data_IF_723045438556
#
_entry.id   IF_723045438556
#
_cell.length_a   1.000
_cell.length_b   1.000
_cell.length_c   1.000
_cell.angle_alpha   90.00
_cell.angle_beta   90.00
_cell.angle_gamma   90.00
#
_symmetry.space_group_name_H-M   'P 1'
#
loop_
_entity.id
_entity.type
_entity.pdbx_description
1 polymer ?
#
# COMPACT_ATOMS: atom_id res chain seq x y z
N UNK A 1 -5.44 -17.13 -1.27
CA UNK A 1 -6.49 -15.81 -1.02
C UNK A 1 -5.79 -14.69 -1.34
N UNK A 2 -6.38 -13.58 -1.92
CA UNK A 2 -6.50 -12.27 -2.30
C UNK A 2 -6.82 -11.31 -1.12
N UNK A 3 -5.49 -11.06 -0.72
CA UNK A 3 -5.17 -9.78 -0.21
C UNK A 3 -6.40 -8.89 0.45
N UNK A 4 -6.77 -8.83 1.31
CA UNK A 4 -8.47 -7.91 2.07
C UNK A 4 -7.92 -6.62 1.52
N UNK A 5 -9.11 -5.98 0.78
CA UNK A 5 -9.07 -4.79 0.19
C UNK A 5 -8.98 -3.45 0.94
N UNK A 6 -8.94 -3.62 2.29
CA UNK A 6 -9.15 -2.82 3.33
C UNK A 6 -8.58 -1.15 3.40
N UNK A 7 -7.53 -0.57 2.99
CA UNK A 7 -7.20 0.58 2.89
C UNK A 7 -7.38 1.43 1.59
N UNK A 8 -7.38 0.70 0.26
CA UNK A 8 -8.08 1.39 -0.83
C UNK A 8 -9.77 1.57 -0.86
N UNK A 9 -10.13 0.23 -0.15
CA UNK A 9 -11.39 0.91 0.63
C UNK A 9 -11.61 1.89 1.50
N UNK A 10 -10.91 1.48 2.32
CA UNK A 10 -11.17 3.17 3.47
C UNK A 10 -11.05 4.17 2.56
N UNK A 11 -10.06 4.39 2.19
CA UNK A 11 -10.35 6.47 1.24
C UNK A 11 -11.25 6.08 0.46
N UNK A 12 -11.58 5.25 -0.32
CA UNK A 12 -12.49 4.95 -1.35
C UNK A 12 -13.78 4.95 -0.77
N UNK A 13 -14.20 4.21 0.31
CA UNK A 13 -15.47 3.89 0.96
C UNK A 13 -15.72 5.20 1.53
N UNK A 14 -14.53 5.82 2.65
CA UNK A 14 -14.99 7.36 3.02
C UNK A 14 -15.31 8.47 2.13
N UNK A 15 -14.95 8.16 0.82
CA UNK A 15 -15.20 8.83 -0.26
C UNK A 15 -16.36 8.56 -1.09
N UNK A 16 -17.31 7.68 -0.99
CA UNK A 16 -18.23 7.08 -1.69
C UNK A 16 -19.36 7.23 -1.00
N UNK A 17 -19.75 8.02 -0.24
CA UNK A 17 -20.34 8.53 0.30
C UNK A 17 -20.60 10.30 0.49
N UNK A 18 -22.01 10.60 -0.11
CA UNK A 18 -22.21 12.07 -0.45
C UNK A 18 -22.22 13.28 0.62
N UNK A 19 -22.62 12.84 2.22
CA UNK A 19 -22.38 13.70 3.16
C UNK A 19 -20.95 13.89 3.59
N UNK A 20 -19.79 12.41 3.30
CA UNK A 20 -18.76 12.91 3.59
C UNK A 20 -17.64 13.51 2.37
N UNK A 21 -18.44 13.49 1.11
CA UNK A 21 -17.92 14.73 0.37
C UNK A 21 -18.47 15.83 0.57
N UNK A 22 -19.02 16.32 0.86
CA UNK A 22 -19.75 17.34 1.48
C UNK A 22 -18.65 17.88 2.41
N UNK A 23 -18.62 17.17 3.38
CA UNK A 23 -17.92 17.53 4.60
C UNK A 23 -16.44 18.09 3.93
N UNK A 24 -15.89 17.08 3.10
CA UNK A 24 -14.42 17.76 2.88
C UNK A 24 -14.38 18.78 1.82
N UNK A 25 -15.71 18.97 1.06
CA UNK A 25 -15.96 20.18 0.38
C UNK A 25 -16.04 21.68 1.09
N UNK A 26 -16.40 20.99 2.43
CA UNK A 26 -16.91 22.41 2.85
C UNK A 26 -15.39 22.84 3.75
N UNK A 27 -14.51 22.14 4.23
CA UNK A 27 -13.21 22.09 4.95
C UNK A 27 -12.19 22.44 3.90
N UNK A 28 -12.09 22.17 2.19
CA UNK A 28 -11.03 22.88 1.81
C UNK A 28 -11.25 24.61 1.98
N UNK A 29 -12.35 25.15 2.33
CA UNK A 29 -12.41 26.63 2.36
C UNK A 29 -11.34 27.07 3.65
N UNK A 30 -11.61 26.61 4.59
CA UNK A 30 -11.07 27.02 5.93
C UNK A 30 -11.83 26.01 7.01
N UNK A 31 -11.10 25.65 8.22
CA UNK A 31 -11.20 24.80 9.19
C UNK A 31 -12.45 25.08 10.00
N UNK A 32 -13.58 24.28 10.11
CA UNK A 32 -14.49 24.38 10.81
C UNK A 32 -14.98 23.78 12.15
N UNK A 33 -15.81 24.12 12.84
CA UNK A 33 -16.38 23.67 13.88
C UNK A 33 -17.02 22.64 14.01
N UNK A 34 -17.88 21.19 15.09
CA UNK A 34 -18.47 20.46 14.62
C UNK A 34 -20.11 20.93 13.93
N UNK A 35 -20.24 22.31 14.64
CA UNK A 35 -21.59 22.78 14.50
C UNK A 35 -21.73 23.55 13.25
N UNK A 36 -20.87 24.15 12.76
CA UNK A 36 -20.61 24.80 11.46
C UNK A 36 -20.76 23.31 10.17
N UNK A 37 -20.32 22.12 10.33
CA UNK A 37 -20.20 20.97 9.65
C UNK A 37 -21.95 20.19 9.42
N UNK A 38 -22.37 20.51 10.92
CA UNK A 38 -23.65 19.85 10.75
C UNK A 38 -24.49 20.70 10.46
N UNK A 39 -24.58 21.80 10.43
CA UNK A 39 -25.64 23.12 9.91
C UNK A 39 -25.21 22.74 8.54
N UNK A 40 -23.71 22.71 7.85
CA UNK A 40 -23.58 22.56 6.69
C UNK A 40 -23.82 21.13 5.51
N UNK A 41 -23.70 19.93 6.28
CA UNK A 41 -23.75 18.72 5.94
C UNK A 41 -25.41 17.89 6.22
N UNK A 42 -25.50 18.14 7.09
CA UNK A 42 -26.44 17.50 8.32
C UNK A 42 -25.76 16.57 9.48
N UNK A 43 -26.67 16.21 10.61
CA UNK A 43 -26.31 16.05 11.57
C UNK A 43 -26.70 14.89 11.97
N UNK A 44 -27.26 14.10 11.03
CA UNK A 44 -27.78 12.24 10.98
C UNK A 44 -26.07 11.23 11.35
N UNK A 45 -25.99 11.17 12.11
CA UNK A 45 -24.71 10.29 12.46
C UNK A 45 -23.61 10.87 11.77
N UNK A 46 -23.13 12.07 12.30
CA UNK A 46 -22.21 12.95 11.72
C UNK A 46 -20.83 12.66 12.81
N UNK A 47 -21.26 11.86 13.57
CA UNK A 47 -19.79 11.28 14.26
C UNK A 47 -19.27 10.09 13.77
N UNK A 48 -20.23 9.51 13.10
CA UNK A 48 -19.66 8.31 12.11
C UNK A 48 -18.79 8.86 10.59
N UNK A 49 -20.06 9.73 10.59
CA UNK A 49 -19.33 10.38 9.47
C UNK A 49 -17.93 10.85 9.43
N UNK A 50 -17.59 11.67 10.07
CA UNK A 50 -16.30 12.52 10.39
C UNK A 50 -15.32 11.15 11.18
N UNK A 51 -15.87 10.21 11.98
CA UNK A 51 -14.98 8.92 11.99
C UNK A 51 -14.27 8.20 10.79
N UNK A 52 -15.20 8.18 10.16
CA UNK A 52 -15.02 7.66 8.58
C UNK A 52 -13.66 8.31 7.74
N UNK A 53 -13.82 9.79 7.96
CA UNK A 53 -12.92 10.87 7.47
C UNK A 53 -11.60 10.67 7.98
N UNK A 54 -11.47 10.55 9.63
CA UNK A 54 -10.43 10.37 10.33
C UNK A 54 -9.56 9.71 10.53
N UNK A 55 -10.75 8.04 10.53
CA UNK A 55 -10.07 7.14 10.40
C UNK A 55 -9.27 6.69 8.62
N UNK A 56 -9.67 7.57 7.57
CA UNK A 56 -8.99 7.93 6.35
C UNK A 56 -7.77 8.61 6.39
N UNK A 57 -7.89 9.09 7.15
CA UNK A 57 -6.19 10.03 7.35
C UNK A 57 -6.83 11.65 6.42
N UNK A 58 -8.13 11.67 6.16
CA UNK A 58 -8.59 12.47 4.84
C UNK A 58 -8.91 13.78 6.30
N UNK A 59 -9.75 13.91 7.14
CA UNK A 59 -9.52 15.11 8.22
C UNK A 59 -9.00 14.71 9.48
N UNK A 60 -8.64 16.01 10.86
CA UNK A 60 -8.37 15.85 12.16
C UNK A 60 -9.02 16.64 12.75
N UNK A 61 -8.93 16.16 14.18
CA UNK A 61 -10.00 17.82 14.68
C UNK A 61 -8.63 18.07 15.90
N UNK A 62 -8.50 19.55 15.49
CA UNK A 62 -7.38 19.84 16.38
C UNK A 62 -7.93 21.28 17.26
N UNK A 63 -7.90 21.42 18.61
CA UNK A 63 -8.27 22.03 19.22
C UNK A 63 -10.34 22.93 19.38
N UNK A 64 -10.91 21.27 19.31
CA UNK A 64 -11.99 21.39 18.76
C UNK A 64 -12.53 21.90 17.15
N UNK A 65 -11.63 22.11 16.35
CA UNK A 65 -11.73 22.13 15.11
C UNK A 65 -12.04 21.41 14.33
N UNK A 66 -12.54 21.13 13.23
CA UNK A 66 -12.33 19.64 12.04
C UNK A 66 -12.10 20.57 11.06
N UNK A 67 -10.20 19.85 10.38
CA UNK A 67 -9.49 20.37 9.62
C UNK A 67 -9.01 19.36 8.73
N UNK A 68 -8.81 19.30 7.22
CA UNK A 68 -8.28 18.90 6.46
C UNK A 68 -7.06 18.50 6.77
N UNK A 69 -6.44 16.99 6.40
CA UNK A 69 -5.00 16.60 6.75
C UNK A 69 -4.11 17.19 5.19
N UNK A 70 -2.88 17.32 5.82
CA UNK A 70 -2.01 17.73 4.16
C UNK A 70 -2.62 16.19 3.22
N UNK A 71 -3.01 15.17 3.46
CA UNK A 71 -3.22 14.36 2.80
C UNK A 71 -4.32 14.12 2.42
N UNK A 72 -5.74 14.91 3.07
CA UNK A 72 -7.21 15.28 3.14
C UNK A 72 -7.67 16.42 1.26
N UNK A 73 -6.10 17.38 1.59
CA UNK A 73 -6.10 18.61 0.43
C UNK A 73 -5.65 17.99 -0.75
N UNK A 74 -4.89 17.35 -0.81
CA UNK A 74 -3.72 16.61 -1.75
C UNK A 74 -4.95 15.58 -2.42
N UNK A 75 -5.90 14.67 -1.65
CA UNK A 75 -6.80 13.86 -2.42
C UNK A 75 -7.37 14.36 -3.12
N UNK A 76 -8.01 15.73 -2.93
CA UNK A 76 -9.44 16.60 -3.19
C UNK A 76 -8.99 17.19 -4.35
N UNK A 77 -7.48 17.82 -4.69
CA UNK A 77 -6.85 18.42 -5.67
C UNK A 77 -6.58 17.36 -6.70
N UNK A 78 -6.49 15.95 -6.49
CA UNK A 78 -5.89 15.29 -7.47
C UNK A 78 -7.04 14.39 -8.43
N UNK A 79 -8.48 14.80 -7.57
CA UNK A 79 -9.84 14.50 -8.69
C UNK A 79 -9.72 16.16 -9.16
N UNK A 80 -9.63 17.22 -8.98
CA UNK A 80 -10.08 18.15 -9.31
C UNK A 80 -9.34 17.95 -10.90
N UNK A 81 -8.40 17.48 -10.96
CA UNK A 81 -7.25 17.91 -12.22
C UNK A 81 -7.13 16.05 -12.58
N UNK A 82 -7.72 15.43 -13.95
CA UNK A 82 -7.39 14.36 -14.14
C UNK A 82 -5.61 14.37 -14.48
N UNK A 83 -4.64 13.77 -14.02
CA UNK A 83 -3.30 14.41 -14.37
C UNK A 83 -2.99 13.73 -16.28
N UNK A 84 -2.50 14.40 -16.77
CA UNK A 84 -2.58 13.65 -18.28
C UNK A 84 -1.68 12.69 -18.41
N UNK A 85 -1.83 11.99 -19.14
CA UNK A 85 -1.54 10.67 -19.09
C UNK A 85 -0.08 10.83 -19.83
N UNK A 86 0.96 10.11 -19.35
CA UNK A 86 2.32 10.09 -19.54
C UNK A 86 2.74 9.47 -20.69
N UNK A 87 3.66 9.39 -21.45
CA UNK A 87 3.71 8.44 -22.47
C UNK A 87 4.95 8.01 -22.07
N UNK A 88 5.76 7.92 -21.56
CA UNK A 88 7.32 7.83 -20.86
C UNK A 88 7.78 8.60 -19.44
N UNK A 89 8.22 7.53 -19.01
CA UNK A 89 8.82 8.06 -17.76
C UNK A 89 9.78 9.72 -18.21
N UNK A 90 10.17 10.12 -19.57
CA UNK A 90 10.85 11.57 -19.85
C UNK A 90 10.31 12.32 -19.18
N UNK A 91 11.07 13.26 -18.28
CA UNK A 91 10.60 14.38 -17.81
C UNK A 91 10.33 14.16 -15.97
N UNK A 92 9.95 12.87 -16.20
CA UNK A 92 9.78 13.06 -14.79
C UNK A 92 10.87 13.32 -14.07
N UNK A 93 10.74 13.45 -12.25
CA UNK A 93 12.04 14.03 -11.56
C UNK A 93 11.89 12.85 -10.68
N UNK A 94 13.81 12.98 -10.10
CA UNK A 94 13.52 11.67 -9.09
C UNK A 94 12.72 11.96 -7.84
N UNK A 95 12.07 11.13 -7.08
CA UNK A 95 11.17 11.03 -5.66
C UNK A 95 12.25 11.33 -4.65
N UNK A 96 12.05 12.03 -4.02
CA UNK A 96 12.41 12.02 -2.16
C UNK A 96 11.15 11.44 -1.52
N UNK A 97 11.69 10.32 -0.07
CA UNK A 97 10.36 10.58 0.95
C UNK A 97 10.48 12.06 2.10
N UNK A 98 9.49 12.48 1.93
CA UNK A 98 8.93 13.68 2.50
C UNK A 98 8.59 13.88 4.12
N UNK A 99 7.59 12.63 3.99
CA UNK A 99 7.24 12.28 5.30
C UNK A 99 6.75 11.12 5.56
N UNK A 100 6.83 11.04 6.77
CA UNK A 100 6.30 9.24 7.53
C UNK A 100 5.67 9.46 8.73
N UNK A 101 3.91 9.93 8.68
CA UNK A 101 3.08 10.52 9.38
C UNK A 101 2.46 9.06 9.87
N UNK A 102 1.87 9.03 11.41
CA UNK A 102 1.02 8.63 12.81
C UNK A 102 0.74 7.16 11.71
N UNK A 103 1.54 6.15 12.94
CA UNK A 103 1.44 4.84 13.30
C UNK A 103 0.07 4.91 14.00
N UNK A 104 -1.25 4.44 13.25
CA UNK A 104 -2.38 3.79 13.56
C UNK A 104 -2.86 2.47 13.72
N UNK A 105 -3.44 2.32 14.30
CA UNK A 105 -3.68 0.90 14.60
C UNK A 105 -4.35 0.77 13.07
N UNK A 106 -3.48 -1.02 12.72
CA UNK A 106 -4.12 -1.38 11.83
C UNK A 106 -5.81 -1.85 11.61
N UNK A 107 -6.98 -1.75 10.57
CA UNK A 107 -7.86 -2.28 10.86
C UNK A 107 -8.18 -3.31 10.83
N UNK A 108 -7.22 -4.11 10.16
CA UNK A 108 -7.48 -5.64 9.95
C UNK A 108 -6.84 -6.80 10.78
N UNK A 109 -5.72 -5.45 11.52
CA UNK A 109 -4.88 -6.56 12.72
C UNK A 109 -4.34 -5.38 13.92
N UNK A 110 -4.90 -5.30 14.98
CA UNK A 110 -4.49 -4.56 16.14
C UNK A 110 -3.38 -4.48 16.27
N UNK A 111 -2.47 -5.65 15.94
CA UNK A 111 -0.91 -5.86 16.35
C UNK A 111 -0.10 -4.99 15.16
N UNK A 112 -0.93 -4.42 14.18
CA UNK A 112 0.07 -3.51 13.12
C UNK A 112 -0.18 -2.44 12.54
N UNK A 113 0.18 -1.62 12.31
CA UNK A 113 0.22 -0.44 11.77
C UNK A 113 -0.15 -0.18 10.44
N UNK A 114 -1.23 1.34 10.54
CA UNK A 114 -1.05 1.76 8.69
C UNK A 114 0.13 3.17 9.08
N UNK A 115 0.59 3.36 8.28
CA UNK A 115 1.61 4.54 8.01
C UNK A 115 0.41 4.96 6.89
N UNK A 116 0.71 6.90 6.82
CA UNK A 116 0.40 7.98 5.63
C UNK A 116 1.95 8.66 5.76
N UNK A 117 2.07 8.20 4.53
CA UNK A 117 3.78 8.78 3.78
C UNK A 117 3.54 9.87 2.53
N UNK A 118 4.43 10.49 2.29
CA UNK A 118 4.25 11.27 0.92
C UNK A 118 5.97 11.32 0.59
N UNK A 119 5.40 11.42 -1.20
CA UNK A 119 6.88 11.07 -2.14
C UNK A 119 6.54 13.08 -2.81
N UNK A 120 7.83 13.20 -2.74
CA UNK A 120 8.12 14.65 -3.50
C UNK A 120 8.77 14.58 -4.76
N UNK A 121 8.52 15.00 -5.91
CA UNK A 121 7.19 15.73 -5.99
C UNK A 121 6.72 15.07 -6.67
N UNK A 122 5.62 14.90 -6.78
CA UNK A 122 4.38 14.12 -7.36
C UNK A 122 4.66 13.70 -8.39
N UNK A 123 4.41 12.34 -8.80
CA UNK A 123 4.25 11.45 -9.86
C UNK A 123 3.33 11.40 -11.04
N UNK A 124 1.98 12.06 -10.67
CA UNK A 124 1.13 12.45 -11.43
C UNK A 124 0.84 11.30 -12.79
N UNK A 125 0.82 11.72 -13.92
CA UNK A 125 0.29 10.85 -15.21
C UNK A 125 1.32 10.25 -15.47
N UNK A 126 2.48 10.13 -14.84
CA UNK A 126 3.57 9.17 -14.84
C UNK A 126 3.19 8.18 -13.77
N UNK A 127 3.06 7.91 -13.01
CA UNK A 127 2.30 7.06 -11.83
C UNK A 127 1.63 5.46 -12.29
N UNK A 128 0.58 5.77 -13.48
CA UNK A 128 0.21 4.61 -13.99
C UNK A 128 1.62 3.69 -15.10
N UNK A 129 2.73 4.27 -15.30
CA UNK A 129 3.53 3.66 -16.42
C UNK A 129 4.51 2.71 -14.82
N UNK A 130 4.59 3.01 -14.13
CA UNK A 130 5.50 2.45 -12.83
C UNK A 130 5.09 1.41 -12.80
N UNK A 131 3.41 1.07 -12.92
CA UNK A 131 2.62 -0.26 -12.26
C UNK A 131 3.47 -1.65 -12.89
N UNK A 132 3.98 -1.75 -14.12
CA UNK A 132 5.01 -3.26 -14.30
C UNK A 132 6.52 -3.18 -13.37
N UNK A 133 6.40 -2.16 -13.04
CA UNK A 133 7.81 -2.36 -11.95
C UNK A 133 7.61 -3.55 -11.02
N UNK A 134 6.33 -3.67 -10.27
CA UNK A 134 6.13 -4.25 -9.29
C UNK A 134 5.20 -5.68 -9.12
N UNK A 135 5.78 -7.06 -9.01
CA UNK A 135 4.81 -8.07 -9.05
C UNK A 135 3.73 -8.31 -9.17
N UNK A 136 3.09 -7.45 -8.02
CA UNK A 136 1.61 -7.16 -7.70
C UNK A 136 1.23 -6.40 -7.42
N UNK A 137 1.41 -5.58 -8.64
CA UNK A 137 0.85 -3.87 -8.72
C UNK A 137 -0.49 -4.11 -9.71
N UNK A 138 -1.26 -3.07 -9.00
CA UNK A 138 -2.52 -2.92 -10.39
C UNK A 138 -2.45 -0.98 -10.13
N UNK A 139 -2.99 -0.54 -10.86
CA UNK A 139 -3.36 0.58 -11.43
C UNK A 139 -4.66 0.92 -11.04
N UNK A 140 -5.54 1.98 -10.84
CA UNK A 140 -6.94 1.90 -10.52
C UNK A 140 -7.55 3.35 -11.18
N UNK A 141 -8.07 3.69 -12.40
CA UNK A 141 -7.77 4.93 -12.47
C UNK A 141 -9.36 5.55 -12.25
N UNK A 142 -9.96 5.00 -11.57
CA UNK A 142 -11.16 5.44 -10.71
C UNK A 142 -10.80 6.63 -9.66
N UNK A 143 -9.79 6.01 -8.86
CA UNK A 143 -8.67 7.10 -7.94
C UNK A 143 -7.39 7.49 -8.15
N UNK A 144 -7.43 7.43 -9.29
CA UNK A 144 -5.81 7.90 -9.76
C UNK A 144 -4.63 7.19 -8.81
N UNK A 145 -4.68 5.90 -8.41
CA UNK A 145 -3.31 5.28 -7.59
C UNK A 145 -3.43 3.78 -8.17
N UNK A 146 -1.88 3.95 -7.62
CA UNK A 146 -0.84 2.89 -8.17
C UNK A 146 -1.45 1.65 -6.69
N UNK A 147 -1.51 0.26 -6.72
CA UNK A 147 -1.67 -0.55 -5.74
C UNK A 147 -0.47 -1.49 -5.38
N UNK A 148 -0.09 -1.50 -4.95
CA UNK A 148 0.93 -2.76 -4.66
C UNK A 148 0.99 -3.40 -3.51
N UNK A 149 1.13 -4.78 -3.26
CA UNK A 149 1.20 -6.25 -2.36
C UNK A 149 2.63 -6.32 -2.53
N UNK A 150 3.31 -6.24 -1.58
CA UNK A 150 3.98 -7.06 -0.77
C UNK A 150 4.13 -7.76 -0.03
N UNK A 151 4.02 -9.02 0.08
CA UNK A 151 3.81 -10.01 0.91
C UNK A 151 2.52 -9.18 1.19
N UNK A 152 2.59 -9.25 2.51
CA UNK A 152 1.12 -9.07 3.71
C UNK A 152 1.08 -7.06 3.63
N UNK A 153 2.11 -6.56 3.20
CA UNK A 153 2.04 -4.89 3.24
C UNK A 153 1.43 -4.54 1.96
N UNK A 154 -0.04 -4.20 2.15
CA UNK A 154 -0.39 -2.83 1.12
C UNK A 154 -0.34 -1.86 1.39
N UNK A 155 0.42 -1.49 -0.29
CA UNK A 155 0.96 -0.25 -0.30
C UNK A 155 0.52 0.34 -1.35
N UNK A 156 -0.22 2.16 -1.03
CA UNK A 156 -0.97 3.09 -2.23
C UNK A 156 -0.85 4.10 -2.13
N UNK A 157 -0.01 4.23 -3.29
CA UNK A 157 0.50 5.46 -3.90
C UNK A 157 -0.56 6.27 -4.80
N UNK A 158 -0.46 7.61 -4.21
CA UNK A 158 -1.66 8.48 -5.52
C UNK A 158 -0.72 9.32 -6.14
N UNK A 159 -1.65 9.75 -7.14
CA UNK A 159 -1.07 10.82 -7.95
C UNK A 159 -0.26 11.95 -7.49
N UNK A 160 -0.91 12.32 -6.81
CA UNK A 160 -0.66 13.75 -5.76
C UNK A 160 0.65 13.14 -5.19
N UNK A 161 1.12 11.89 -4.71
CA UNK A 161 2.67 11.96 -4.01
C UNK A 161 1.86 11.36 -2.61
N UNK A 162 1.26 11.62 -2.22
CA UNK A 162 0.80 10.68 -1.31
C UNK A 162 0.59 8.80 -1.01
N UNK A 163 1.18 8.68 -0.12
CA UNK A 163 1.29 6.81 -0.13
C UNK A 163 0.55 6.49 0.98
N UNK A 164 -0.55 5.39 1.57
CA UNK A 164 -0.68 4.58 2.44
C UNK A 164 -0.24 3.48 2.51
N UNK A 165 0.70 2.87 3.81
CA UNK A 165 0.78 1.08 3.95
C UNK A 165 0.33 0.96 4.91
N UNK A 166 -0.25 -0.20 4.75
CA UNK A 166 -0.50 -1.04 5.96
C UNK A 166 -0.15 -2.23 6.36
N UNK A 167 -0.56 -3.29 7.23
CA UNK A 167 0.07 -4.66 8.10
C UNK A 167 1.65 -4.02 8.20
N UNK A 168 2.06 -2.95 8.50
CA UNK A 168 3.41 -2.58 9.13
C UNK A 168 3.34 -3.04 10.52
N UNK A 169 4.74 -3.39 10.88
CA UNK A 169 5.18 -3.99 11.54
C UNK A 169 5.88 -3.32 13.19
N UNK A 170 6.85 -2.03 12.07
CA UNK A 170 7.13 -1.15 12.75
C UNK A 170 7.51 -0.09 12.10
N UNK A 171 8.07 0.97 12.52
CA UNK A 171 8.47 2.18 12.01
C UNK A 171 9.78 2.16 11.30
N UNK A 172 10.41 1.21 11.60
CA UNK A 172 11.53 0.58 10.32
C UNK A 172 11.20 -0.26 9.19
N UNK A 173 10.68 -0.92 9.25
CA UNK A 173 9.87 -1.54 8.41
C UNK A 173 9.34 -0.52 7.55
N UNK A 174 8.57 0.16 7.93
CA UNK A 174 7.75 1.50 6.87
C UNK A 174 9.14 2.49 6.14
N UNK A 175 10.00 2.44 6.92
CA UNK A 175 11.46 3.54 6.62
C UNK A 175 12.07 2.64 5.24
N UNK A 176 11.86 1.30 5.79
CA UNK A 176 12.38 0.43 4.80
C UNK A 176 12.07 0.42 3.27
N UNK A 177 10.73 0.39 3.65
CA UNK A 177 9.42 -0.08 2.35
C UNK A 177 9.69 1.28 1.52
N UNK A 178 9.78 2.78 2.26
CA UNK A 178 9.96 3.70 1.44
C UNK A 178 11.04 3.82 0.82
N UNK A 179 12.08 3.84 1.68
CA UNK A 179 13.12 3.60 0.31
C UNK A 179 13.51 2.42 -0.25
N UNK A 180 13.24 1.57 -0.07
CA UNK A 180 13.24 0.42 -1.10
C UNK A 180 12.10 1.09 -2.70
N UNK A 181 11.05 1.83 -2.48
CA UNK A 181 10.30 2.45 -3.47
C UNK A 181 10.69 3.48 -4.11
N UNK A 182 11.48 4.33 -3.32
CA UNK A 182 12.13 5.36 -3.90
C UNK A 182 13.34 5.00 -5.07
N UNK A 183 14.45 3.67 -4.26
CA UNK A 183 15.29 3.52 -5.17
C UNK A 183 14.64 2.62 -6.70
N UNK A 184 13.50 2.32 -6.14
CA UNK A 184 13.20 1.39 -7.42
C UNK A 184 12.32 2.34 -8.80
N UNK A 185 11.20 3.26 -7.82
CA UNK A 185 11.32 4.35 -8.79
C UNK A 185 11.92 5.17 -9.31
N UNK A 186 13.07 5.70 -8.58
CA UNK A 186 13.99 6.70 -9.43
C UNK A 186 15.23 6.14 -10.50
N UNK A 187 15.07 4.51 -10.11
CA UNK A 187 16.00 3.88 -11.31
C UNK A 187 15.23 3.49 -12.37
N UNK A 188 13.93 3.71 -12.37
CA UNK A 188 13.27 3.50 -13.61
C UNK A 188 13.13 5.07 -14.62
N UNK A 189 12.91 6.22 -13.44
CA UNK A 189 12.87 7.40 -13.68
C UNK A 189 14.05 8.01 -14.46
N UNK A 190 15.76 6.95 -14.02
CA UNK A 190 16.82 7.40 -14.63
C UNK A 190 17.12 6.87 -15.90
N UNK A 191 16.31 5.86 -16.12
CA UNK A 191 16.33 5.08 -17.38
C UNK A 191 15.49 5.39 -18.33
N UNK A 192 14.67 6.27 -17.64
CA UNK A 192 13.83 6.91 -18.79
C UNK A 192 12.59 6.33 -20.00
N UNK A 193 13.00 4.45 -19.60
CA UNK A 193 12.44 3.81 -20.26
C UNK A 193 10.93 2.91 -19.59
N UNK A 194 9.58 3.19 -19.42
CA UNK A 194 8.49 2.63 -19.55
C UNK A 194 8.75 1.02 -19.39
N UNK A 195 8.92 0.80 -18.02
CA UNK A 195 8.65 -0.79 -17.74
C UNK A 195 7.62 -1.44 -18.51
N UNK A 196 8.42 -2.48 -19.35
CA UNK A 196 7.39 -3.30 -20.03
C UNK A 196 6.99 -4.17 -19.37
N UNK A 197 5.29 -4.28 -19.71
CA UNK A 197 4.43 -4.91 -18.97
C UNK A 197 4.71 -6.33 -18.66
N UNK A 198 4.61 -6.97 -17.76
CA UNK A 198 5.36 -8.41 -17.30
C UNK A 198 4.63 -9.07 -17.08
N UNK A 199 4.55 -10.46 -17.69
CA UNK A 199 3.57 -11.41 -17.08
C UNK A 199 3.31 -11.96 -15.96
N UNK A 200 2.48 -11.66 -14.85
CA UNK A 200 1.80 -11.67 -13.58
C UNK A 200 2.29 -13.26 -12.99
N UNK A 201 3.37 -13.91 -12.80
CA UNK A 201 3.87 -14.51 -12.56
C UNK A 201 3.20 -15.16 -10.98
N UNK A 202 2.21 -16.11 -11.20
CA UNK A 202 1.48 -16.65 -10.23
C UNK A 202 1.98 -17.91 -9.07
N UNK A 203 2.49 -17.35 -8.05
CA UNK A 203 3.15 -17.97 -7.25
C UNK A 203 2.39 -18.89 -6.36
N UNK A 204 2.18 -20.31 -6.64
CA UNK A 204 1.39 -21.08 -5.52
C UNK A 204 2.39 -21.77 -5.14
N UNK A 205 1.65 -22.04 -3.70
CA UNK A 205 2.17 -23.24 -2.64
C UNK A 205 2.59 -24.58 -2.96
N UNK A 206 2.31 -24.67 -4.47
CA UNK A 206 2.50 -25.68 -5.17
C UNK A 206 4.18 -25.87 -6.02
N UNK A 207 4.45 -24.34 -6.11
CA UNK A 207 5.42 -24.58 -6.48
C UNK A 207 6.16 -24.18 -6.19
N UNK A 208 6.16 -23.69 -5.25
CA UNK A 208 7.39 -23.86 -3.80
C UNK A 208 7.38 -25.05 -3.41
N UNK A 209 6.30 -25.92 -2.82
CA UNK A 209 6.58 -27.64 -2.49
C UNK A 209 7.39 -28.15 -3.63
N UNK A 210 8.18 -27.73 -4.78
CA UNK A 210 8.33 -28.60 -6.02
C UNK A 210 9.89 -28.36 -4.97
N UNK A 211 10.37 -27.72 -4.81
CA UNK A 211 11.51 -27.17 -4.14
C UNK A 211 11.92 -27.34 -2.86
N UNK A 212 10.98 -28.03 -1.92
CA UNK A 212 11.32 -28.21 -0.80
C UNK A 212 12.16 -29.71 -0.53
N UNK A 213 12.83 -29.88 0.94
CA UNK A 213 12.97 -31.30 0.69
C UNK A 213 12.68 -32.25 0.91
N UNK A 214 11.12 -32.13 0.86
CA UNK A 214 10.11 -32.87 0.59
C UNK A 214 10.17 -34.25 1.89
N UNK A 215 10.48 -33.99 2.98
CA UNK A 215 11.18 -34.85 4.02
C UNK A 215 9.90 -35.50 5.30
N UNK A 216 9.44 -34.35 5.05
CA UNK A 216 8.59 -34.23 5.82
C UNK A 216 8.86 -34.50 7.57
N UNK A 217 9.48 -33.69 7.94
CA UNK A 217 10.79 -33.71 9.40
C UNK A 217 10.20 -33.35 10.33
N UNK A 218 9.31 -32.47 9.62
CA UNK A 218 8.82 -31.23 11.13
C UNK A 218 9.20 -30.62 11.71
N UNK A 219 10.76 -30.48 11.47
CA UNK A 219 11.27 -29.43 12.13
C UNK A 219 11.07 -27.98 12.81
N UNK A 220 10.35 -27.86 11.91
CA UNK A 220 9.39 -26.60 11.00
C UNK A 220 8.37 -26.32 12.13
N UNK A 221 7.78 -27.18 13.18
CA UNK A 221 6.72 -27.47 13.47
C UNK A 221 5.34 -27.91 12.78
N UNK A 222 5.48 -27.66 11.34
CA UNK A 222 4.60 -27.50 10.42
C UNK A 222 4.31 -29.36 10.33
N UNK A 223 2.95 -30.04 9.93
CA UNK A 223 2.71 -30.91 9.78
C UNK A 223 3.58 -31.82 8.18
N UNK A 224 3.77 -31.23 7.61
CA UNK A 224 4.08 -31.90 6.19
C UNK A 224 5.21 -30.69 5.82
N UNK A 225 6.34 -30.52 4.81
CA UNK A 225 7.03 -29.77 3.88
C UNK A 225 5.14 -29.08 2.72
N UNK A 226 4.14 -29.69 2.61
CA UNK A 226 3.06 -29.21 1.79
C UNK A 226 2.86 -27.76 2.73
N UNK A 227 2.08 -28.67 3.77
CA UNK A 227 1.53 -27.37 4.76
C UNK A 227 2.76 -26.27 5.18
N UNK A 228 3.74 -26.51 5.16
CA UNK A 228 5.17 -25.22 4.72
C UNK A 228 5.01 -24.38 3.57
N UNK A 229 4.99 -25.26 3.02
CA UNK A 229 4.68 -24.24 1.82
C UNK A 229 3.45 -22.90 1.62
N UNK A 230 2.53 -24.00 1.98
CA UNK A 230 1.02 -23.11 2.22
C UNK A 230 0.88 -22.04 2.85
N UNK A 231 2.10 -21.88 4.61
CA UNK A 231 1.94 -21.10 4.84
C UNK A 231 2.96 -20.50 4.75
N UNK A 232 4.00 -20.86 4.04
CA UNK A 232 5.11 -20.00 3.26
C UNK A 232 4.43 -18.92 2.71
N UNK A 233 3.33 -18.78 1.75
CA UNK A 233 3.24 -18.31 0.60
C UNK A 233 2.12 -17.35 1.11
N UNK A 234 1.22 -17.73 2.47
CA UNK A 234 0.38 -17.32 3.03
C UNK A 234 0.72 -16.14 4.38
N UNK A 235 2.67 -15.90 4.08
CA UNK A 235 3.37 -15.72 5.03
C UNK A 235 3.22 -15.54 6.59
N UNK A 236 2.73 -16.87 6.99
CA UNK A 236 2.55 -17.05 8.08
C UNK A 236 3.44 -17.77 8.63
N UNK A 237 4.51 -18.13 8.23
CA UNK A 237 6.02 -18.35 8.32
C UNK A 237 7.18 -18.21 7.60
N UNK A 238 8.40 -18.15 8.00
CA UNK A 238 9.76 -17.54 7.38
C UNK A 238 10.39 -18.74 7.12
N UNK A 239 10.85 -18.40 5.89
CA UNK A 239 11.84 -19.80 4.98
C UNK A 239 12.84 -20.32 5.46
N UNK A 240 13.36 -19.47 6.63
CA UNK A 240 14.55 -19.84 7.39
C UNK A 240 14.06 -20.92 8.64
N UNK A 241 12.64 -20.99 8.66
CA UNK A 241 12.30 -22.00 9.74
C UNK A 241 12.00 -23.70 9.37
N UNK A 242 12.68 -23.33 7.71
CA UNK A 242 12.91 -25.39 7.46
C UNK A 242 14.64 -25.22 7.36
N UNK A 243 14.72 -25.33 8.33
CA UNK A 243 16.42 -25.98 8.63
C UNK A 243 17.25 -26.94 7.39
N UNK A 244 16.73 -27.70 7.12
CA UNK A 244 17.10 -28.48 6.55
C UNK A 244 17.33 -28.35 4.53
N UNK A 245 16.27 -27.22 4.56
CA UNK A 245 16.29 -26.28 3.26
C UNK A 245 18.17 -25.47 3.42
N UNK A 246 18.23 -25.06 4.32
CA UNK A 246 19.63 -24.10 4.34
C UNK A 246 20.83 -25.32 4.22
N UNK A 247 20.60 -26.36 4.37
CA UNK A 247 21.72 -27.29 3.91
C UNK A 247 22.44 -27.07 2.33
N UNK A 248 23.58 -27.14 2.31
CA UNK A 248 24.42 -27.19 1.10
C UNK A 248 23.87 -27.44 0.02
N UNK A 249 23.24 -28.96 0.20
CA UNK A 249 22.83 -29.89 -0.86
C UNK A 249 21.42 -29.27 -1.40
N UNK A 250 20.94 -28.09 -1.02
CA UNK A 250 19.80 -28.05 -1.32
C UNK A 250 20.05 -26.33 -1.81
N UNK A 251 21.03 -26.15 -1.69
CA UNK A 251 21.45 -24.60 -2.40
C UNK A 251 20.21 -23.83 -3.41
N UNK A 252 20.50 -24.61 -4.30
CA UNK A 252 19.69 -24.08 -6.18
C UNK A 252 18.52 -24.04 -5.52
N UNK A 253 18.13 -25.41 -4.60
CA UNK A 253 16.15 -24.88 -4.56
C UNK A 253 15.87 -23.30 -3.64
N UNK A 254 16.83 -23.50 -2.70
CA UNK A 254 16.66 -22.38 -1.63
C UNK A 254 16.67 -20.86 -2.69
N UNK A 255 17.36 -20.57 -3.32
CA UNK A 255 17.82 -19.85 -4.72
C UNK A 255 16.13 -19.83 -5.57
N UNK A 256 16.11 -20.78 -5.94
CA UNK A 256 14.80 -20.53 -6.62
C UNK A 256 12.92 -20.41 -6.04
N UNK A 257 13.70 -21.43 -4.44
CA UNK A 257 11.88 -20.64 -3.67
C UNK A 257 12.47 -19.01 -3.67
N UNK A 258 13.41 -18.58 -3.07
CA UNK A 258 13.86 -16.98 -3.04
C UNK A 258 13.62 -16.01 -4.23
N UNK A 259 13.40 -16.58 -5.36
CA UNK A 259 13.20 -15.72 -6.27
C UNK A 259 11.68 -15.72 -6.21
N UNK A 260 11.28 -16.53 -6.02
CA UNK A 260 9.59 -17.49 -6.55
C UNK A 260 8.79 -16.42 -5.08
N UNK A 261 9.54 -15.95 -4.05
CA UNK A 261 8.85 -15.58 -2.96
C UNK A 261 9.42 -13.69 -3.30
N UNK A 262 9.90 -13.90 -4.19
CA UNK A 262 9.99 -12.29 -4.72
C UNK A 262 8.55 -11.48 -5.82
N UNK A 263 7.76 -12.51 -5.68
CA UNK A 263 6.82 -12.09 -6.21
C UNK A 263 4.95 -12.58 -5.51
N UNK A 264 5.72 -12.56 -4.32
CA UNK A 264 4.59 -12.24 -3.49
C UNK A 264 4.64 -12.03 -2.49
#
# INVERSE_FOLDING_TARGET
MTGSPADVKLVSNAMANATRRKIMALLMEKERTREEVESAAGGAMLDYHLQMLQQAGLVETKEGRIILTDFGKNFLESKAEKPAEAKDLAGTKPLQVVELRQLLPCIADASKFRIIARFEPPLGGALKLLEPLFPRARYSDKIGALIIQKGNILITIYAAGNVTMTMIKSEEEARKTMDDLKKTINEAIAKGVTPVPREKVKVDHAEIYKYLPKTDCRVCEEQSCYAFAIKLVARETALEKCTPLLEARYSTNLEHIRTLLEYL
#
